data_IF_577217887455
#
_entry.id   IF_577217887455
#
_cell.length_a   1.000
_cell.length_b   1.000
_cell.length_c   1.000
_cell.angle_alpha   90.00
_cell.angle_beta   90.00
_cell.angle_gamma   90.00
#
_symmetry.space_group_name_H-M   'P 1'
#
loop_
_entity.id
_entity.type
_entity.pdbx_description
1 polymer ?
#
# COMPACT_ATOMS: atom_id res chain seq x y z
N UNK A 1 -1.85 1.21 -19.23
CA UNK A 1 -0.60 0.86 -17.98
C UNK A 1 -1.48 -0.79 -17.36
N UNK A 2 -0.67 -1.33 -16.73
CA UNK A 2 -1.09 -2.76 -16.51
C UNK A 2 -1.20 -2.40 -14.68
N UNK A 3 -2.03 -2.19 -13.99
CA UNK A 3 -2.21 -2.79 -12.27
C UNK A 3 -2.91 -3.69 -11.95
N UNK A 4 -2.01 -3.88 -10.76
CA UNK A 4 -2.11 -5.36 -9.80
C UNK A 4 -3.17 -5.17 -8.56
N UNK A 5 -3.56 -5.63 -7.93
CA UNK A 5 -4.26 -5.83 -6.37
C UNK A 5 -3.79 -7.02 -5.55
N UNK A 6 -3.47 -6.69 -4.59
CA UNK A 6 -3.23 -7.65 -3.66
C UNK A 6 -4.10 -7.50 -2.61
N UNK A 7 -5.35 -8.41 -1.79
CA UNK A 7 -6.36 -8.62 -0.96
C UNK A 7 -5.64 -9.47 0.36
N UNK A 8 -5.15 -8.87 1.33
CA UNK A 8 -4.73 -9.61 2.21
C UNK A 8 -5.65 -9.53 3.09
N UNK A 9 -6.11 -10.86 3.94
CA UNK A 9 -6.84 -11.29 5.02
C UNK A 9 -7.07 -12.50 5.35
N UNK A 10 -7.10 -13.68 5.96
CA UNK A 10 -7.76 -15.05 6.07
C UNK A 10 -8.92 -14.92 6.23
N UNK A 11 -9.64 -13.80 6.35
CA UNK A 11 -11.34 -14.01 6.32
C UNK A 11 -11.64 -14.18 5.05
N UNK A 12 -11.03 -13.02 3.90
CA UNK A 12 -11.71 -13.49 2.68
C UNK A 12 -11.41 -14.95 2.12
N UNK A 13 -10.37 -15.41 2.37
CA UNK A 13 -9.69 -16.84 2.08
C UNK A 13 -10.16 -17.68 2.88
N UNK A 14 -11.32 -17.68 4.07
CA UNK A 14 -12.01 -18.55 4.90
C UNK A 14 -13.49 -17.84 4.02
N UNK A 15 -13.82 -17.08 3.45
CA UNK A 15 -15.11 -16.61 3.42
C UNK A 15 -16.15 -16.13 4.15
N UNK A 16 -15.71 -16.02 5.42
CA UNK A 16 -16.42 -15.34 6.44
C UNK A 16 -16.60 -13.38 5.80
N UNK A 17 -15.33 -12.94 5.38
CA UNK A 17 -15.80 -11.29 4.58
C UNK A 17 -15.60 -11.74 3.56
N UNK A 18 -16.90 -10.96 2.54
CA UNK A 18 -16.60 -11.36 1.05
C UNK A 18 -15.58 -9.91 0.68
N UNK A 19 -14.85 -10.19 -0.01
CA UNK A 19 -14.20 -8.97 -0.53
C UNK A 19 -14.53 -7.80 -1.80
N UNK A 20 -13.92 -6.82 -1.24
CA UNK A 20 -14.94 -5.73 -1.87
C UNK A 20 -13.88 -4.85 -2.86
N UNK A 21 -12.93 -5.30 -2.95
CA UNK A 21 -12.05 -4.31 -2.88
C UNK A 21 -11.68 -4.64 -4.47
N UNK A 22 -11.59 -5.31 -5.16
CA UNK A 22 -11.90 -5.76 -6.63
C UNK A 22 -13.04 -4.90 -7.50
N UNK A 23 -14.06 -5.24 -7.02
CA UNK A 23 -15.07 -4.57 -7.44
C UNK A 23 -14.73 -2.79 -7.43
N UNK A 24 -14.21 -2.66 -6.46
CA UNK A 24 -14.22 -0.44 -5.83
C UNK A 24 -13.10 -0.39 -6.94
N UNK A 25 -11.53 -1.01 -7.04
CA UNK A 25 -10.72 -0.85 -7.88
C UNK A 25 -10.88 -0.50 -9.31
N UNK A 26 -11.48 -2.04 -9.84
CA UNK A 26 -11.87 -1.89 -11.34
C UNK A 26 -12.89 -0.98 -11.57
N UNK A 27 -13.35 -0.65 -10.48
CA UNK A 27 -14.52 1.11 -10.99
C UNK A 27 -13.75 2.35 -11.42
N UNK A 28 -12.71 2.25 -10.03
CA UNK A 28 -11.56 3.25 -9.93
C UNK A 28 -10.81 3.52 -10.97
N UNK A 29 -10.19 2.31 -11.58
CA UNK A 29 -9.30 2.50 -12.63
C UNK A 29 -10.12 2.05 -13.87
N UNK A 30 -11.55 1.94 -13.85
CA UNK A 30 -12.28 2.01 -15.38
C UNK A 30 -12.14 3.93 -15.44
N UNK A 31 -12.55 4.21 -14.43
CA UNK A 31 -12.77 5.75 -14.35
C UNK A 31 -11.68 6.63 -15.30
N UNK A 32 -10.37 5.71 -15.45
CA UNK A 32 -9.53 6.63 -15.37
C UNK A 32 -8.53 5.99 -16.88
N UNK A 33 -9.11 4.99 -17.47
CA UNK A 33 -9.01 4.83 -18.89
C UNK A 33 -7.88 3.47 -18.66
N UNK A 34 -8.10 2.68 -17.34
CA UNK A 34 -7.24 1.82 -16.95
C UNK A 34 -8.02 0.41 -16.68
N UNK A 35 -7.09 -0.81 -16.33
CA UNK A 35 -8.27 -2.00 -15.96
C UNK A 35 -7.03 -2.52 -15.21
N UNK A 36 -7.88 -3.29 -14.09
CA UNK A 36 -7.06 -4.23 -13.09
C UNK A 36 -6.51 -5.49 -14.11
N UNK A 37 -5.68 -6.04 -13.82
CA UNK A 37 -4.65 -6.91 -14.97
C UNK A 37 -4.41 -8.20 -13.93
N UNK A 38 -4.47 -8.32 -12.88
CA UNK A 38 -4.47 -9.55 -11.92
C UNK A 38 -4.41 -9.22 -10.86
N UNK A 39 -5.30 -9.69 -9.56
CA UNK A 39 -6.09 -9.94 -8.29
C UNK A 39 -4.94 -11.10 -7.93
N UNK A 40 -4.14 -10.87 -6.45
CA UNK A 40 -3.98 -12.09 -5.48
C UNK A 40 -4.62 -12.02 -4.21
N UNK A 41 -5.30 -12.71 -4.21
CA UNK A 41 -6.06 -12.65 -2.63
C UNK A 41 -4.94 -13.50 -1.85
N UNK A 42 -4.19 -13.25 -0.44
CA UNK A 42 -3.10 -13.55 0.15
C UNK A 42 -3.52 -14.17 1.98
N UNK A 43 -3.38 -15.06 2.50
CA UNK A 43 -3.39 -15.12 4.19
C UNK A 43 -2.69 -13.86 4.62
N UNK A 44 -2.79 -13.97 5.88
CA UNK A 44 -2.17 -12.82 6.85
C UNK A 44 -0.87 -13.82 6.97
N UNK A 45 -0.09 -14.23 6.70
CA UNK A 45 1.27 -14.96 6.78
C UNK A 45 2.63 -14.22 6.24
N UNK A 46 2.86 -13.84 6.78
CA UNK A 46 4.83 -13.00 6.62
C UNK A 46 5.05 -13.07 5.88
N UNK A 47 5.49 -14.67 5.99
CA UNK A 47 6.63 -14.95 4.69
C UNK A 47 6.13 -14.97 3.11
N UNK A 48 4.89 -15.71 3.16
CA UNK A 48 4.37 -15.13 2.35
C UNK A 48 4.47 -14.26 1.81
N UNK A 49 3.62 -13.09 2.53
CA UNK A 49 3.48 -11.67 2.13
C UNK A 49 4.67 -10.98 1.89
N UNK A 50 5.66 -11.00 2.35
CA UNK A 50 6.80 -10.64 2.12
C UNK A 50 6.99 -10.98 1.06
N UNK A 51 7.61 -13.00 0.26
CA UNK A 51 8.03 -12.71 -0.66
C UNK A 51 7.06 -12.82 -1.49
N UNK A 52 5.78 -12.59 -1.74
CA UNK A 52 4.64 -12.06 -3.21
C UNK A 52 5.11 -10.30 -3.06
N UNK A 53 5.10 -10.04 -2.16
CA UNK A 53 5.43 -8.08 -1.76
C UNK A 53 6.75 -8.18 -3.07
N UNK A 54 7.80 -8.68 -2.64
CA UNK A 54 9.34 -8.76 -3.05
C UNK A 54 9.51 -9.03 -4.55
N UNK A 55 8.30 -10.06 -5.07
CA UNK A 55 8.03 -10.45 -6.55
C UNK A 55 7.25 -9.50 -7.46
N UNK A 56 6.44 -9.08 -6.45
CA UNK A 56 5.57 -7.83 -7.12
C UNK A 56 6.65 -6.34 -7.19
N UNK A 57 7.29 -6.02 -6.61
CA UNK A 57 7.92 -5.05 -6.73
C UNK A 57 9.03 -4.91 -7.64
N UNK A 58 9.67 -6.18 -8.13
CA UNK A 58 10.77 -6.31 -9.05
C UNK A 58 9.69 -6.99 -10.21
N UNK A 59 8.72 -7.14 -10.51
CA UNK A 59 8.09 -6.34 -11.73
C UNK A 59 7.87 -5.39 -12.63
N UNK A 60 8.09 -4.37 -11.32
CA UNK A 60 7.86 -3.29 -11.64
C UNK A 60 6.75 -2.31 -12.21
N UNK A 61 5.72 -3.08 -11.90
CA UNK A 61 3.93 -2.53 -11.83
C UNK A 61 3.46 -2.37 -11.18
N UNK A 62 2.28 -0.83 -11.55
CA UNK A 62 2.07 -0.40 -10.33
C UNK A 62 1.30 -1.36 -9.36
N UNK A 63 1.09 -1.73 -8.24
CA UNK A 63 0.54 -2.57 -7.47
C UNK A 63 -0.16 -1.76 -6.67
N UNK A 64 -1.22 -2.10 -6.06
CA UNK A 64 -2.47 -1.83 -5.00
C UNK A 64 -2.27 -3.01 -3.87
N UNK A 65 -2.15 -2.41 -2.44
CA UNK A 65 -2.46 -3.56 -1.20
C UNK A 65 -3.06 -2.92 -0.79
N UNK A 66 -4.26 -4.17 0.03
CA UNK A 66 -4.86 -3.98 1.09
C UNK A 66 -5.47 -5.10 2.28
N UNK A 67 -5.86 -4.08 2.89
CA UNK A 67 -5.92 -5.22 4.70
C UNK A 67 -4.42 -5.75 5.11
N UNK A 68 -4.46 -6.07 6.29
CA UNK A 68 -3.31 -6.33 7.58
C UNK A 68 -3.01 -5.09 8.03
N UNK A 69 -3.10 -3.72 7.57
CA UNK A 69 -2.53 -2.82 7.49
C UNK A 69 -3.09 -1.45 8.54
N UNK A 70 -3.91 -2.15 9.90
CA UNK A 70 -4.34 -2.00 10.86
C UNK A 70 -3.51 -1.50 11.98
N UNK A 71 -3.80 -1.68 13.43
CA UNK A 71 -2.97 -1.29 14.75
C UNK A 71 -2.64 -2.52 15.25
N UNK A 72 -3.21 -3.62 14.89
CA UNK A 72 -3.32 -4.80 16.23
C UNK A 72 -2.18 -5.42 15.71
N UNK A 73 -1.50 -6.22 16.68
CA UNK A 73 0.07 -7.19 16.20
C UNK A 73 -0.33 -8.11 14.99
N UNK A 74 -1.31 -8.44 14.77
CA UNK A 74 -1.42 -9.24 13.72
C UNK A 74 -1.40 -8.53 11.97
N UNK A 75 -1.57 -7.43 12.15
CA UNK A 75 -1.23 -6.66 11.48
C UNK A 75 0.14 -6.59 10.64
N UNK A 76 0.37 -7.34 9.65
CA UNK A 76 1.60 -7.64 9.22
C UNK A 76 1.98 -7.02 7.89
N UNK A 77 1.08 -6.76 7.15
CA UNK A 77 1.43 -5.98 5.43
C UNK A 77 2.35 -4.88 5.46
N UNK A 78 2.73 -4.01 7.00
CA UNK A 78 3.04 -2.51 6.58
C UNK A 78 4.47 -3.30 6.91
N UNK A 79 5.01 -4.01 7.90
CA UNK A 79 6.22 -4.74 7.89
C UNK A 79 6.49 -5.57 6.79
N UNK A 80 6.07 -6.44 6.24
CA UNK A 80 6.10 -7.31 5.34
C UNK A 80 6.84 -6.54 4.46
N UNK A 81 5.90 -5.28 4.46
CA UNK A 81 6.28 -4.24 2.76
C UNK A 81 7.37 -3.52 2.96
N UNK A 82 7.99 -3.42 4.31
CA UNK A 82 9.22 -2.51 4.65
C UNK A 82 10.39 -3.61 4.42
N UNK A 83 10.31 -4.97 4.55
CA UNK A 83 10.98 -5.80 4.53
C UNK A 83 10.90 -6.23 3.50
N UNK A 84 10.17 -6.37 2.32
CA UNK A 84 10.16 -6.68 0.72
C UNK A 84 10.73 -5.52 0.19
N UNK A 85 11.12 -4.43 0.45
CA UNK A 85 11.74 -3.33 -0.24
C UNK A 85 13.11 -2.90 0.82
N UNK A 86 13.45 -3.66 1.92
CA UNK A 86 15.03 -3.51 2.17
C UNK A 86 15.03 -2.25 3.22
N UNK A 87 14.12 -1.72 3.37
CA UNK A 87 13.47 -0.48 4.24
C UNK A 87 13.38 -0.61 5.93
N UNK A 88 13.51 0.38 6.98
CA UNK A 88 12.73 0.59 7.85
C UNK A 88 11.55 0.55 8.07
N UNK A 89 10.91 -0.60 8.71
CA UNK A 89 9.09 -0.22 8.93
C UNK A 89 9.23 0.67 10.28
N UNK A 90 8.54 2.23 9.53
CA UNK A 90 7.94 2.94 10.74
C UNK A 90 6.69 2.76 10.96
N UNK A 91 6.20 2.67 12.25
CA UNK A 91 4.63 2.54 12.45
C UNK A 91 4.97 3.48 13.59
N UNK A 92 4.00 4.49 12.85
CA UNK A 92 3.41 5.82 13.65
C UNK A 92 2.37 5.07 14.43
N UNK A 93 2.75 5.55 15.58
CA UNK A 93 1.26 5.43 16.99
C UNK A 93 0.63 6.33 16.90
N UNK A 94 -0.77 6.60 16.59
CA UNK A 94 -1.56 7.47 16.24
C UNK A 94 -2.11 8.00 17.72
N UNK A 95 -1.77 7.76 18.75
CA UNK A 95 -1.83 8.14 19.93
C UNK A 95 -0.22 9.02 19.82
N UNK A 96 0.31 9.09 19.71
CA UNK A 96 1.36 9.84 19.55
C UNK A 96 1.25 11.33 18.88
N UNK A 97 0.91 10.77 17.79
CA UNK A 97 0.41 12.15 17.21
C UNK A 97 -1.54 12.50 17.05
N UNK A 98 -1.65 12.97 18.35
CA UNK A 98 -3.50 13.42 17.99
C UNK A 98 -3.54 14.20 16.92
N UNK A 99 -2.46 14.85 16.14
CA UNK A 99 -2.97 15.69 15.06
C UNK A 99 -1.91 15.06 13.91
N UNK A 100 -2.34 14.41 13.10
CA UNK A 100 -1.14 13.76 12.11
C UNK A 100 -0.13 14.92 11.40
N UNK A 101 1.20 15.17 11.94
CA UNK A 101 2.13 15.73 11.08
C UNK A 101 2.51 15.72 9.58
N UNK A 102 2.91 17.03 9.13
CA UNK A 102 3.25 16.93 7.71
C UNK A 102 4.01 15.78 7.71
N UNK A 103 4.00 15.02 6.30
CA UNK A 103 4.92 13.62 5.69
C UNK A 103 5.89 13.92 5.91
N UNK A 104 6.26 15.41 5.59
CA UNK A 104 8.08 16.02 5.98
C UNK A 104 8.88 16.06 6.70
N UNK A 105 7.71 16.09 7.91
CA UNK A 105 8.49 16.25 9.27
C UNK A 105 8.39 14.33 9.82
N UNK A 106 7.59 13.76 9.67
CA UNK A 106 7.72 12.44 9.88
C UNK A 106 8.57 11.33 9.66
N UNK A 107 8.82 11.59 8.26
CA UNK A 107 9.64 11.10 7.41
C UNK A 107 10.38 12.09 6.56
N UNK A 108 11.68 12.79 6.67
CA UNK A 108 12.35 13.70 6.19
C UNK A 108 13.61 12.83 5.68
N UNK A 109 13.74 12.22 5.73
CA UNK A 109 14.91 11.36 4.74
C UNK A 109 14.32 10.88 3.47
N UNK A 110 13.16 10.54 3.81
CA UNK A 110 12.42 9.33 2.83
C UNK A 110 11.47 11.05 1.69
N UNK A 111 11.36 11.58 2.34
CA UNK A 111 10.50 12.42 1.69
C UNK A 111 11.43 13.23 0.64
N UNK A 112 12.82 13.31 1.37
CA UNK A 112 14.06 13.57 0.17
C UNK A 112 14.62 12.48 -0.89
N UNK A 113 14.53 11.25 -0.64
CA UNK A 113 14.45 10.60 -1.24
C UNK A 113 13.01 10.27 -2.17
N UNK A 114 12.35 10.62 -1.96
CA UNK A 114 11.25 10.33 -2.39
C UNK A 114 10.92 11.72 -3.89
N UNK A 115 11.52 13.12 -3.31
CA UNK A 115 11.59 13.87 -4.21
C UNK A 115 12.35 14.12 -4.92
N UNK A 116 13.58 13.14 -4.91
CA UNK A 116 14.59 12.98 -5.88
C UNK A 116 14.29 11.67 -6.90
N UNK A 117 13.44 11.03 -6.65
CA UNK A 117 12.80 9.96 -7.57
C UNK A 117 11.09 10.00 -8.21
N UNK A 118 10.93 10.90 -7.48
CA UNK A 118 9.12 10.65 -7.85
C UNK A 118 8.98 12.34 -7.59
N UNK A 119 7.42 12.56 -7.72
CA UNK A 119 7.06 13.82 -7.68
C UNK A 119 5.73 13.46 -6.69
N UNK A 120 5.47 14.30 -5.61
CA UNK A 120 4.03 13.74 -5.49
C UNK A 120 2.87 14.26 -6.38
N UNK A 121 1.64 13.82 -6.94
CA UNK A 121 1.54 13.94 -8.33
C UNK A 121 -0.07 14.37 -7.49
N UNK A 122 -0.56 13.69 -6.32
CA UNK A 122 -1.91 14.24 -5.83
C UNK A 122 -2.24 13.47 -4.45
N UNK A 123 -2.64 14.45 -2.86
CA UNK A 123 -3.13 14.34 -2.07
C UNK A 123 -4.08 14.05 -2.30
N UNK A 124 -4.39 12.60 -2.07
CA UNK A 124 -6.03 12.00 -1.27
C UNK A 124 -6.25 12.31 0.29
N UNK A 125 -7.13 12.80 -0.26
CA UNK A 125 -7.83 13.06 1.49
C UNK A 125 -9.08 11.85 1.74
N UNK A 126 -9.16 11.18 3.10
CA UNK A 126 -10.16 10.93 3.25
C UNK A 126 -10.10 10.72 4.86
N UNK A 127 -10.92 11.08 5.47
CA UNK A 127 -11.70 11.86 6.69
C UNK A 127 -10.42 11.99 7.47
N UNK A 128 -9.48 11.82 8.65
CA UNK A 128 -8.82 12.04 8.89
C UNK A 128 -6.95 11.89 8.49
N UNK A 129 -7.20 10.99 6.91
CA UNK A 129 -6.18 10.08 6.42
C UNK A 129 -6.00 10.90 5.31
N UNK A 130 -4.52 10.86 5.46
CA UNK A 130 -3.73 11.80 3.91
C UNK A 130 -3.13 10.89 3.26
N UNK A 131 -3.30 10.43 2.24
CA UNK A 131 -2.62 9.75 0.78
C UNK A 131 -1.89 9.97 0.15
N UNK A 132 -0.36 10.46 -0.10
CA UNK A 132 0.42 10.89 -0.78
C UNK A 132 0.47 9.81 -2.33
N UNK A 133 -0.50 10.22 -3.40
CA UNK A 133 -0.28 9.59 -4.58
C UNK A 133 1.37 10.54 -5.08
N UNK A 134 2.09 9.12 -5.04
CA UNK A 134 3.57 9.49 -5.79
C UNK A 134 3.29 9.23 -7.53
N UNK A 135 4.28 9.86 -8.32
CA UNK A 135 4.31 9.64 -9.72
C UNK A 135 6.16 9.90 -10.10
N UNK A 136 6.23 8.66 -10.29
CA UNK A 136 8.04 8.48 -10.92
C UNK A 136 8.18 9.47 -11.94
N UNK A 137 9.28 10.14 -11.44
CA UNK A 137 10.05 10.87 -12.52
C UNK A 137 10.41 10.34 -13.32
N UNK A 138 9.92 10.17 -15.01
CA UNK A 138 10.43 9.73 -16.15
C UNK A 138 11.95 9.85 -15.85
N UNK A 139 13.17 9.39 -16.68
CA UNK A 139 14.70 9.32 -16.33
C UNK A 139 14.77 10.67 -17.55
#
# INVERSE_FOLDING_TARGET
MNFGLIVIGDEILSGRRRDRHVEFFRGLLAGHGHALHWVQILPDDPALLTGRLRQTMDEGKPVFSCGGIGATPDDHTRRCAAEAAGVRCAVLNPQMYPEFPPFEQLFPDLAQHLEARFRIGREIRGGQTRWLGLVRRSP
#
